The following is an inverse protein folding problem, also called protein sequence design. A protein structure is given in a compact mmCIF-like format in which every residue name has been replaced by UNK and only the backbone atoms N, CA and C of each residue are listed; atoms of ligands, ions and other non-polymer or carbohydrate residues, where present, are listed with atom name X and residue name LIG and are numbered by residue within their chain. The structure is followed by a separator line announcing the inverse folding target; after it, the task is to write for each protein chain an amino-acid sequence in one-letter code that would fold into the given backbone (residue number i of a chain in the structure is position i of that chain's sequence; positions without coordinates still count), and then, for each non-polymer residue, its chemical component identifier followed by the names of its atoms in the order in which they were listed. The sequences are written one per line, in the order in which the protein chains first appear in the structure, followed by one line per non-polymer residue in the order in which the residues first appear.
data_IF_851288598450
#
_entry.id   IF_851288598450
#
_cell.length_a   1.000
_cell.length_b   1.000
_cell.length_c   1.000
_cell.angle_alpha   90.00
_cell.angle_beta   90.00
_cell.angle_gamma   90.00
#
_symmetry.space_group_name_H-M   'P 1'
#
loop_
_entity.id
_entity.type
_entity.pdbx_description
1 polymer ?
#
# COMPACT_ATOMS: atom_id res chain seq x y z
N UNK A 1 0.55 -12.21 3.62
CA UNK A 1 -0.61 -11.37 3.87
C UNK A 1 -1.27 -11.83 5.16
N UNK A 2 -1.83 -10.61 6.23
CA UNK A 2 -2.47 -11.25 7.41
C UNK A 2 -3.71 -11.66 7.26
N UNK A 3 -3.94 -13.12 7.99
CA UNK A 3 -5.16 -13.99 7.41
C UNK A 3 -6.47 -12.70 7.50
N UNK A 4 -7.69 -12.81 6.43
CA UNK A 4 -8.52 -12.04 6.70
C UNK A 4 -8.67 -11.04 5.89
N UNK A 5 -7.15 -10.45 5.17
CA UNK A 5 -6.99 -9.62 4.14
C UNK A 5 -6.71 -10.19 2.66
N UNK A 6 -7.83 -9.79 1.95
CA UNK A 6 -7.66 -9.90 0.85
C UNK A 6 -7.54 -8.19 -0.22
N UNK A 7 -6.54 -8.41 -1.48
CA UNK A 7 -6.33 -7.41 -2.47
C UNK A 7 -6.88 -7.47 -3.12
N UNK A 8 -7.72 -6.52 -3.72
CA UNK A 8 -8.42 -5.82 -4.88
C UNK A 8 -7.55 -5.53 -6.13
N UNK A 9 -8.09 -5.18 -6.96
CA UNK A 9 -7.37 -4.63 -8.64
C UNK A 9 -6.55 -3.49 -8.13
N UNK A 10 -5.76 -3.31 -7.67
CA UNK A 10 -4.68 -2.01 -7.86
C UNK A 10 -5.23 -1.26 -9.08
N UNK A 11 -5.25 0.40 -8.91
CA UNK A 11 -4.95 1.39 -9.59
C UNK A 11 -3.79 2.31 -9.56
N UNK A 12 -3.42 2.67 -10.26
CA UNK A 12 -2.21 3.18 -10.73
C UNK A 12 -2.29 4.75 -10.89
N UNK A 13 -1.50 5.46 -10.45
CA UNK A 13 -2.06 7.35 -10.99
C UNK A 13 -0.21 7.62 -11.13
N UNK A 14 0.24 8.48 -12.43
CA UNK A 14 1.64 8.99 -12.21
C UNK A 14 1.66 10.03 -11.23
N UNK A 15 2.87 10.44 -10.73
CA UNK A 15 3.50 11.06 -9.87
C UNK A 15 4.61 11.87 -10.12
N UNK A 16 4.90 13.01 -9.88
CA UNK A 16 6.26 13.73 -10.34
C UNK A 16 6.05 14.70 -8.92
N UNK A 17 7.41 15.11 -8.82
CA UNK A 17 8.08 15.96 -8.23
C UNK A 17 8.98 17.10 -8.92
N UNK A 18 9.91 17.54 -8.92
CA UNK A 18 11.21 18.67 -9.09
C UNK A 18 12.26 17.46 -9.13
N UNK A 19 12.14 16.88 -8.67
CA UNK A 19 13.45 15.61 -8.61
C UNK A 19 13.61 14.31 -9.33
N UNK A 20 11.92 13.64 -8.83
CA UNK A 20 11.63 12.48 -8.91
C UNK A 20 10.60 12.50 -10.03
N UNK A 21 10.51 11.48 -11.20
CA UNK A 21 9.16 10.96 -11.91
C UNK A 21 9.05 9.66 -10.92
N UNK A 22 7.39 8.72 -11.06
CA UNK A 22 6.91 7.52 -10.59
C UNK A 22 5.55 7.45 -10.14
N UNK A 23 5.32 6.99 -9.29
CA UNK A 23 3.80 6.43 -9.39
C UNK A 23 3.53 6.31 -8.05
N UNK A 24 2.46 6.71 -8.02
CA UNK A 24 1.29 5.86 -6.78
C UNK A 24 0.53 5.00 -7.37
N UNK A 25 0.71 3.55 -6.10
CA UNK A 25 -0.28 2.43 -6.56
C UNK A 25 -0.79 2.69 -5.32
N UNK A 26 -2.41 2.11 -5.39
CA UNK A 26 -3.18 2.22 -4.46
C UNK A 26 -4.09 -0.06 -4.48
N UNK A 27 -3.83 0.01 -3.57
CA UNK A 27 -4.30 -1.79 -3.60
C UNK A 27 -5.68 -1.57 -2.58
N UNK A 28 -7.09 -1.67 -3.10
CA UNK A 28 -7.79 -1.82 -2.20
C UNK A 28 -8.01 -2.97 -1.15
N UNK A 29 -8.49 -2.77 -0.31
CA UNK A 29 -8.09 -4.26 0.47
C UNK A 29 -9.83 -4.53 0.90
N UNK A 30 -10.22 -5.63 0.84
CA UNK A 30 -11.24 -6.49 1.03
C UNK A 30 -10.95 -7.34 2.98
N UNK A 31 -11.57 -7.49 3.62
CA UNK A 31 -11.54 -8.01 5.47
C UNK A 31 -12.40 -8.82 5.79
N UNK A 32 -11.84 -10.23 6.04
CA UNK A 32 -13.13 -11.49 6.30
C UNK A 32 -13.47 -11.18 7.97
N UNK A 33 -14.46 -9.82 8.11
CA UNK A 33 -15.19 -10.28 9.21
C UNK A 33 -14.28 -9.44 10.61
N UNK A 34 -12.89 -9.08 10.22
CA UNK A 34 -11.53 -8.46 10.91
C UNK A 34 -11.81 -6.94 11.36
N UNK A 35 -11.55 -6.83 12.23
CA UNK A 35 -11.66 -5.11 13.03
C UNK A 35 -10.52 -4.35 11.84
N UNK A 36 -11.17 -3.32 11.03
CA UNK A 36 -9.65 -2.55 10.42
C UNK A 36 -9.00 -2.06 11.16
N UNK A 37 -9.66 -1.46 12.31
CA UNK A 37 -9.04 -0.27 13.63
C UNK A 37 -7.65 -1.24 13.90
N UNK A 38 -7.78 -2.24 14.11
CA UNK A 38 -7.00 -3.41 14.61
C UNK A 38 -5.63 -4.17 13.49
N UNK A 39 -6.15 -4.38 12.37
CA UNK A 39 -5.74 -5.03 11.08
C UNK A 39 -4.79 -3.62 10.73
N UNK A 40 -5.09 -2.85 10.40
CA UNK A 40 -4.23 -1.47 9.92
C UNK A 40 -2.88 -1.41 10.34
N UNK A 41 -2.83 -0.87 12.10
CA UNK A 41 -1.42 -1.10 12.72
C UNK A 41 -0.49 -2.31 12.05
N UNK A 42 -1.14 -3.60 12.39
CA UNK A 42 -0.42 -4.81 12.16
C UNK A 42 -0.01 -4.83 10.61
N UNK A 43 -0.47 -4.72 9.88
CA UNK A 43 -0.35 -4.29 8.17
C UNK A 43 0.73 -3.40 8.01
N UNK A 44 0.81 -2.39 8.20
CA UNK A 44 1.52 -1.27 8.61
C UNK A 44 2.55 -1.89 8.89
N UNK A 45 3.06 -2.22 10.05
CA UNK A 45 4.15 -2.50 10.75
C UNK A 45 4.63 -3.98 9.68
N UNK A 46 4.02 -4.76 9.50
CA UNK A 46 4.45 -5.97 8.60
C UNK A 46 4.77 -5.48 7.29
N UNK A 47 4.42 -4.64 6.34
CA UNK A 47 4.88 -3.97 5.09
C UNK A 47 6.10 -3.24 5.21
N UNK A 48 6.37 -2.72 6.46
CA UNK A 48 7.66 -1.73 6.36
C UNK A 48 8.75 -2.94 6.77
N UNK A 49 8.79 -3.63 7.30
CA UNK A 49 9.87 -5.03 8.15
C UNK A 49 10.37 -5.55 6.51
N UNK A 50 9.68 -5.43 4.96
CA UNK A 50 10.22 -5.60 3.74
C UNK A 50 10.97 -4.39 3.23
N UNK A 51 11.99 -5.34 2.80
CA UNK A 51 12.93 -4.72 1.59
C UNK A 51 12.54 -5.02 0.61
N UNK A 52 11.86 -4.35 -0.21
CA UNK A 52 11.16 -4.01 -1.67
C UNK A 52 12.31 -4.08 -2.73
N UNK A 53 12.15 -5.24 -3.45
CA UNK A 53 13.24 -5.06 -4.43
C UNK A 53 11.95 -5.14 -5.99
N UNK A 54 12.59 -4.23 -6.21
CA UNK A 54 11.27 -3.64 -7.60
C UNK A 54 12.35 -2.83 -8.48
N UNK A 55 12.94 -3.46 -9.83
CA UNK A 55 13.90 -3.25 -10.72
C UNK A 55 13.77 -1.95 -11.39
N UNK A 56 14.44 -1.11 -11.53
CA UNK A 56 14.26 0.19 -12.39
C UNK A 56 13.41 1.09 -10.98
N UNK A 57 13.18 0.80 -10.37
CA UNK A 57 11.92 1.30 -9.18
C UNK A 57 12.75 1.54 -7.32
N UNK A 58 12.04 2.41 -6.60
CA UNK A 58 12.70 2.34 -5.19
C UNK A 58 10.85 2.53 -4.88
N UNK A 59 10.85 2.01 -4.10
CA UNK A 59 9.61 2.48 -2.79
C UNK A 59 10.03 3.22 -1.85
N UNK A 60 9.05 4.54 -2.06
CA UNK A 60 9.72 5.77 -1.43
C UNK A 60 9.36 6.13 -0.53
N UNK A 61 7.63 5.76 -0.20
CA UNK A 61 6.88 5.54 0.84
C UNK A 61 5.86 4.40 0.79
N UNK A 62 5.63 3.64 1.63
CA UNK A 62 3.89 3.27 1.84
C UNK A 62 3.68 3.21 3.15
N UNK A 63 2.12 3.14 2.77
CA UNK A 63 0.90 3.29 4.03
C UNK A 63 -0.27 2.71 4.10
N UNK A 64 -1.21 2.10 5.20
CA UNK A 64 -1.76 1.38 5.10
C UNK A 64 -2.81 2.50 5.87
N UNK A 65 -3.78 2.94 4.92
CA UNK A 65 -5.23 3.98 5.14
C UNK A 65 -5.99 3.35 5.27
N UNK A 66 -7.71 3.55 6.41
CA UNK A 66 -8.64 3.72 6.16
C UNK A 66 -9.40 3.49 4.86
N UNK A 67 -10.11 2.80 4.39
CA UNK A 67 -10.81 3.18 2.76
C UNK A 67 -12.57 3.28 3.60
N UNK A 68 -13.48 3.97 2.75
CA UNK A 68 -14.81 3.69 2.57
C UNK A 68 -15.49 2.26 3.26
N UNK A 69 -16.21 2.25 4.18
CA UNK A 69 -16.97 1.02 3.91
C UNK A 69 -16.25 0.06 5.04
N UNK A 70 -15.56 0.36 5.81
CA UNK A 70 -14.72 -0.43 6.96
C UNK A 70 -13.64 -1.03 5.91
N UNK A 71 -13.09 -0.96 5.00
CA UNK A 71 -12.28 -1.76 4.32
C UNK A 71 -10.95 -0.74 5.15
N UNK A 72 -9.38 -1.42 4.03
CA UNK A 72 -8.18 -0.58 3.76
C UNK A 72 -8.16 -0.34 2.54
N UNK A 73 -6.70 0.30 2.76
CA UNK A 73 -6.06 0.62 1.43
C UNK A 73 -4.59 0.52 1.35
N UNK A 74 -3.86 -0.26 0.85
CA UNK A 74 -2.59 0.14 0.39
C UNK A 74 -1.90 1.10 -0.44
N UNK A 75 -0.90 2.50 0.44
CA UNK A 75 -0.51 3.07 -1.08
C UNK A 75 1.02 2.91 -0.59
N UNK A 76 1.38 2.58 -2.16
CA UNK A 76 3.13 2.49 -1.84
C UNK A 76 3.23 3.42 -3.28
N UNK A 77 4.42 4.69 -3.12
CA UNK A 77 4.83 5.42 -4.21
C UNK A 77 5.99 4.84 -4.52
N UNK A 78 6.32 4.63 -5.70
CA UNK A 78 7.38 4.63 -6.37
C UNK A 78 7.89 5.52 -6.99
N UNK A 79 9.07 5.34 -7.14
CA UNK A 79 10.35 6.70 -8.13
C UNK A 79 10.97 5.71 -9.07
N UNK A 80 11.31 6.27 -10.23
CA UNK A 80 12.06 5.93 -11.28
C UNK A 80 14.05 5.62 -10.24
N UNK A 81 14.11 4.83 -10.54
CA UNK A 81 16.18 4.55 -9.73
C UNK A 81 17.26 5.83 -11.16
#
# INVERSE_FOLDING_TARGET
MPHGVLLEPSTLRPWASANFVGARHMFPCTLADDDPGALRPLLQARLETIEWRLPGHIVADLVVEAADEGGLRIEVLTVED
#
